data_IF_683770104296
#
_entry.id   IF_683770104296
#
_cell.length_a   1.000
_cell.length_b   1.000
_cell.length_c   1.000
_cell.angle_alpha   90.00
_cell.angle_beta   90.00
_cell.angle_gamma   90.00
#
_symmetry.space_group_name_H-M   'P 1'
#
loop_
_entity.id
_entity.type
_entity.pdbx_description
1 polymer ?
#
# COMPACT_ATOMS: atom_id res chain seq x y z
N UNK A 1 15.69 -0.03 -27.99
CA UNK A 1 14.56 0.20 -27.12
C UNK A 1 15.28 -0.04 -25.70
N UNK A 2 15.80 1.28 -25.19
CA UNK A 2 16.59 1.44 -24.00
C UNK A 2 15.67 0.14 -22.89
N UNK A 3 17.08 -0.31 -22.38
CA UNK A 3 15.82 -0.93 -20.96
C UNK A 3 15.04 -0.41 -19.77
N UNK A 4 14.22 -0.73 -19.32
CA UNK A 4 12.67 0.02 -18.70
C UNK A 4 13.70 -0.32 -17.40
N UNK A 5 13.55 0.86 -16.71
CA UNK A 5 14.12 1.17 -15.34
C UNK A 5 13.12 1.31 -14.67
N UNK A 6 12.59 0.54 -13.66
CA UNK A 6 11.05 0.41 -13.15
C UNK A 6 11.48 1.05 -11.24
N UNK A 7 11.24 2.07 -11.30
CA UNK A 7 10.96 2.73 -10.07
C UNK A 7 9.59 3.53 -9.36
N UNK A 8 8.74 3.07 -9.67
CA UNK A 8 7.45 2.93 -8.96
C UNK A 8 6.17 1.81 -8.25
N UNK A 9 7.11 1.26 -7.40
CA UNK A 9 6.99 0.07 -7.32
C UNK A 9 5.70 0.34 -6.45
N UNK A 10 5.10 1.35 -5.57
CA UNK A 10 4.80 1.68 -4.75
C UNK A 10 3.20 1.67 -5.21
N UNK A 11 3.02 2.13 -6.73
CA UNK A 11 1.87 2.30 -7.61
C UNK A 11 1.88 0.51 -8.11
N UNK A 12 2.80 -0.07 -8.13
CA UNK A 12 2.52 -1.77 -8.66
C UNK A 12 3.81 -2.02 -8.59
N UNK A 13 3.96 -4.06 -8.19
CA UNK A 13 5.05 -4.36 -8.53
C UNK A 13 4.94 -5.54 -9.90
N UNK A 14 5.93 -5.92 -10.33
CA UNK A 14 6.06 -7.51 -11.05
C UNK A 14 5.35 -8.38 -10.28
N UNK A 15 4.71 -9.38 -11.27
CA UNK A 15 4.42 -10.70 -10.33
C UNK A 15 6.22 -11.26 -10.26
N UNK A 16 5.78 -11.67 -9.19
CA UNK A 16 6.60 -12.68 -8.78
C UNK A 16 6.85 -14.14 -8.99
N UNK A 17 8.26 -14.09 -9.13
CA UNK A 17 8.43 -16.20 -9.54
C UNK A 17 7.73 -16.90 -9.39
N UNK A 18 7.43 -16.96 -7.37
CA UNK A 18 6.48 -18.15 -7.11
C UNK A 18 5.04 -17.47 -7.39
N UNK A 19 4.38 -16.42 -7.93
CA UNK A 19 3.49 -16.28 -7.86
C UNK A 19 2.92 -16.96 -9.64
N UNK A 20 3.88 -16.51 -10.01
CA UNK A 20 3.66 -16.35 -11.76
C UNK A 20 4.02 -18.74 -11.69
N UNK A 21 4.90 -19.32 -11.41
CA UNK A 21 4.31 -20.73 -11.15
C UNK A 21 3.18 -21.41 -10.39
N UNK A 22 2.67 -20.30 -9.41
CA UNK A 22 1.33 -21.13 -9.27
C UNK A 22 0.30 -20.53 -10.05
N UNK A 23 0.12 -19.65 -10.97
CA UNK A 23 -1.15 -19.66 -11.98
C UNK A 23 -0.65 -20.51 -12.72
N UNK A 24 0.34 -20.77 -13.47
CA UNK A 24 1.40 -21.71 -14.73
C UNK A 24 0.67 -23.09 -14.04
N UNK A 25 0.67 -23.65 -12.94
CA UNK A 25 0.52 -24.82 -12.09
C UNK A 25 -0.65 -24.83 -12.41
N UNK A 26 -1.76 -24.19 -11.73
CA UNK A 26 -3.55 -24.02 -11.40
C UNK A 26 -4.22 -23.64 -12.46
N UNK A 27 -3.79 -23.21 -13.95
CA UNK A 27 -4.06 -22.45 -15.31
C UNK A 27 -5.80 -23.31 -15.86
N UNK A 28 -5.21 -24.52 -15.68
CA UNK A 28 -6.33 -25.67 -15.72
C UNK A 28 -7.42 -25.61 -15.00
N UNK A 29 -7.12 -25.22 -13.59
CA UNK A 29 -8.30 -25.63 -12.59
C UNK A 29 -9.40 -24.37 -12.76
N UNK A 30 -10.58 -24.78 -13.23
CA UNK A 30 -11.44 -24.10 -13.66
C UNK A 30 -12.91 -24.50 -12.82
N UNK A 31 -12.89 -25.21 -12.24
CA UNK A 31 -14.05 -25.62 -11.19
C UNK A 31 -14.73 -24.75 -10.61
N UNK A 32 -15.84 -24.07 -10.23
CA UNK A 32 -16.37 -23.29 -9.42
C UNK A 32 -16.48 -23.96 -8.23
N UNK A 33 -15.92 -22.97 -7.34
CA UNK A 33 -15.45 -23.40 -5.72
C UNK A 33 -17.06 -23.78 -5.10
N UNK A 34 -18.08 -23.36 -5.74
CA UNK A 34 -19.69 -23.27 -4.46
C UNK A 34 -19.73 -24.70 -5.07
N UNK A 35 -19.57 -25.50 -6.39
CA UNK A 35 -20.17 -26.79 -7.00
C UNK A 35 -19.73 -27.67 -6.35
N UNK A 36 -20.76 -29.04 -5.99
CA UNK A 36 -20.66 -29.78 -5.50
C UNK A 36 -19.32 -31.26 -5.80
N UNK A 37 -19.17 -31.01 -7.29
CA UNK A 37 -18.70 -32.15 -8.11
C UNK A 37 -17.27 -31.74 -7.79
N UNK A 38 -16.46 -32.53 -8.30
CA UNK A 38 -14.78 -33.35 -7.56
C UNK A 38 -14.05 -31.59 -8.09
N UNK A 39 -14.30 -31.21 -9.52
CA UNK A 39 -13.69 -30.15 -9.99
C UNK A 39 -14.12 -28.41 -9.36
N UNK A 40 -15.06 -28.53 -8.51
CA UNK A 40 -15.40 -27.31 -7.63
C UNK A 40 -14.81 -27.56 -6.56
N UNK A 41 -15.09 -29.01 -5.93
CA UNK A 41 -13.63 -29.26 -4.73
C UNK A 41 -12.41 -29.08 -4.52
N UNK A 42 -12.12 -29.56 -5.71
CA UNK A 42 -10.65 -29.24 -6.15
C UNK A 42 -10.26 -27.57 -5.88
N UNK A 43 -10.99 -26.75 -6.28
CA UNK A 43 -11.20 -25.15 -6.91
C UNK A 43 -11.07 -24.58 -4.98
N UNK A 44 -12.02 -25.48 -4.68
CA UNK A 44 -12.08 -24.92 -2.62
C UNK A 44 -10.99 -24.95 -1.98
N UNK A 45 -10.61 -26.58 -2.20
CA UNK A 45 -9.19 -26.69 -1.64
C UNK A 45 -8.30 -25.99 -2.00
N UNK A 46 -8.25 -25.30 -2.68
CA UNK A 46 -7.09 -24.52 -3.51
C UNK A 46 -6.89 -23.28 -2.91
N UNK A 47 -8.44 -22.89 -2.62
CA UNK A 47 -8.30 -21.31 -2.08
C UNK A 47 -8.24 -21.55 -0.19
N UNK A 48 -8.81 -22.62 0.38
CA UNK A 48 -8.37 -22.70 1.29
C UNK A 48 -7.29 -22.87 2.28
N UNK A 49 -6.24 -23.67 1.23
CA UNK A 49 -4.67 -23.62 1.15
C UNK A 49 -4.25 -22.43 0.93
N UNK A 50 -4.91 -21.96 0.04
CA UNK A 50 -4.39 -20.14 0.29
C UNK A 50 -3.97 -19.61 1.58
N UNK A 51 -6.04 -19.59 1.86
CA UNK A 51 -6.41 -18.65 2.92
C UNK A 51 -5.41 -18.82 4.36
N UNK A 52 -5.26 -20.05 4.30
CA UNK A 52 -4.42 -20.79 5.91
C UNK A 52 -3.18 -20.17 5.61
N UNK A 53 -2.04 -19.70 4.45
CA UNK A 53 -1.64 -19.58 4.06
C UNK A 53 -0.99 -18.03 4.33
N UNK A 54 -1.54 -17.46 3.67
CA UNK A 54 -1.73 -15.90 3.62
C UNK A 54 -2.10 -15.53 5.43
N UNK A 55 -3.06 -16.04 6.33
CA UNK A 55 -3.68 -16.09 7.62
C UNK A 55 -1.97 -16.02 8.20
N UNK A 56 -1.28 -17.45 8.47
CA UNK A 56 -0.26 -17.64 8.62
C UNK A 56 1.10 -16.82 8.69
N UNK A 57 1.38 -15.92 7.49
CA UNK A 57 1.93 -14.61 7.12
C UNK A 57 1.74 -13.42 8.18
N UNK A 58 0.77 -13.09 8.65
CA UNK A 58 0.05 -12.33 9.48
C UNK A 58 -0.09 -12.56 11.09
N UNK A 59 0.06 -13.61 11.10
CA UNK A 59 -0.15 -14.68 12.84
C UNK A 59 -1.97 -14.50 13.39
N UNK A 60 -2.53 -14.57 11.24
CA UNK A 60 -4.03 -14.62 12.00
C UNK A 60 -4.84 -16.06 12.07
N UNK A 61 -6.09 -16.41 12.38
CA UNK A 61 -6.66 -17.61 12.30
C UNK A 61 -7.49 -17.61 10.21
N UNK A 62 -7.31 -18.70 9.94
CA UNK A 62 -7.96 -18.54 8.28
C UNK A 62 -9.51 -18.03 8.11
N UNK A 63 -10.14 -18.24 9.27
CA UNK A 63 -11.53 -17.77 9.02
C UNK A 63 -11.55 -16.00 9.71
N UNK A 64 -10.43 -15.17 9.63
CA UNK A 64 -10.78 -14.08 9.75
C UNK A 64 -10.15 -13.53 8.41
N UNK A 65 -9.51 -14.59 7.66
CA UNK A 65 -9.19 -14.07 6.35
C UNK A 65 -10.38 -14.01 5.24
N UNK A 66 -10.53 -12.96 4.58
CA UNK A 66 -12.06 -12.62 3.14
C UNK A 66 -11.28 -12.01 2.29
N UNK A 67 -11.89 -12.74 1.40
CA UNK A 67 -10.80 -12.55 -0.41
C UNK A 67 -11.34 -11.35 -0.85
N UNK A 68 -10.68 -10.48 -1.39
CA UNK A 68 -11.09 -9.06 -2.00
C UNK A 68 -10.95 -9.01 -3.44
N UNK A 69 -11.47 -8.46 -4.38
CA UNK A 69 -10.68 -7.53 -5.68
C UNK A 69 -9.29 -6.87 -5.54
N UNK A 70 -9.41 -6.31 -4.61
CA UNK A 70 -8.20 -5.34 -4.78
C UNK A 70 -8.03 -4.66 -3.28
N UNK A 71 -7.25 -3.98 -2.61
CA UNK A 71 -7.21 -3.19 -1.13
C UNK A 71 -8.23 -1.96 -1.25
N UNK A 72 -8.39 -1.46 -1.90
CA UNK A 72 -10.14 -0.55 -2.40
C UNK A 72 -11.11 -0.94 -1.82
N UNK A 73 -11.18 -1.88 -2.22
CA UNK A 73 -12.28 -2.99 -2.24
C UNK A 73 -12.39 -3.05 -0.71
N UNK A 74 -11.13 -4.15 0.04
CA UNK A 74 -11.01 -3.85 1.32
C UNK A 74 -11.78 -3.19 2.36
N UNK A 75 -10.55 -1.69 2.06
CA UNK A 75 -11.06 -0.53 2.52
C UNK A 75 -12.10 -0.25 2.74
N UNK A 76 -13.35 -0.45 1.39
CA UNK A 76 -14.06 0.25 1.54
C UNK A 76 -15.34 -0.51 2.39
N UNK A 77 -15.11 -1.77 2.37
CA UNK A 77 -15.70 -2.80 3.28
C UNK A 77 -15.31 -2.74 4.16
N UNK A 78 -14.44 -2.39 4.62
CA UNK A 78 -13.86 -2.68 6.54
C UNK A 78 -14.95 -0.85 7.11
N UNK A 79 -15.08 -0.21 6.05
CA UNK A 79 -15.25 1.48 6.49
C UNK A 79 -17.03 1.77 6.17
N UNK A 80 -17.56 1.13 5.25
CA UNK A 80 -19.24 1.13 5.03
C UNK A 80 -19.83 1.53 5.71
N UNK A 81 -20.17 0.64 7.05
CA UNK A 81 -21.06 0.66 7.61
C UNK A 81 -20.56 1.30 8.95
N UNK A 82 -20.51 1.86 8.98
CA UNK A 82 -19.72 2.52 10.17
C UNK A 82 -19.14 4.30 10.09
N UNK A 83 -19.43 5.09 10.95
CA UNK A 83 -19.03 6.37 11.30
C UNK A 83 -17.88 6.30 12.18
N UNK A 84 -16.67 6.80 10.42
CA UNK A 84 -15.16 6.45 11.23
C UNK A 84 -14.60 8.15 11.31
N UNK A 85 -13.04 7.59 12.03
CA UNK A 85 -12.56 8.69 12.54
C UNK A 85 -11.00 8.31 11.24
N UNK A 86 -10.55 8.98 10.88
CA UNK A 86 -9.49 8.69 9.76
C UNK A 86 -7.98 9.78 9.93
N UNK A 87 -7.20 9.51 8.82
CA UNK A 87 -6.14 10.50 9.20
C UNK A 87 -6.57 10.99 7.92
N UNK A 88 -5.95 12.08 8.03
CA UNK A 88 -5.69 13.34 6.66
C UNK A 88 -4.75 12.82 5.32
N UNK A 89 -3.93 11.70 5.54
CA UNK A 89 -3.22 11.00 4.62
C UNK A 89 -4.00 9.57 3.95
N UNK A 90 -4.89 9.60 4.35
CA UNK A 90 -5.20 8.15 3.69
C UNK A 90 -5.12 7.91 2.26
N UNK A 91 -5.25 7.03 1.77
CA UNK A 91 -5.59 6.22 0.53
C UNK A 91 -6.90 6.65 0.00
N UNK A 92 -7.42 7.28 -1.00
CA UNK A 92 -8.64 8.06 -1.49
C UNK A 92 -9.50 6.48 -2.05
N UNK A 93 -9.51 5.74 -1.01
CA UNK A 93 -10.70 4.49 -1.41
C UNK A 93 -11.39 4.73 0.38
N UNK A 94 -10.24 5.45 0.96
CA UNK A 94 -10.87 6.10 2.32
C UNK A 94 -11.52 7.18 2.27
N UNK A 95 -12.80 6.97 2.34
CA UNK A 95 -13.89 8.73 2.78
C UNK A 95 -13.55 9.55 4.18
N UNK A 96 -13.16 10.93 4.11
CA UNK A 96 -12.83 11.04 5.19
C UNK A 96 -14.85 11.60 5.56
N UNK A 97 -14.86 10.90 6.51
CA UNK A 97 -16.14 11.82 7.46
C UNK A 97 -15.43 12.84 8.86
N UNK A 98 -14.44 12.39 9.70
CA UNK A 98 -13.56 13.16 10.21
C UNK A 98 -12.09 12.51 9.99
N UNK A 99 -11.36 13.52 10.12
CA UNK A 99 -9.58 13.63 10.14
C UNK A 99 -8.72 13.56 11.32
N UNK A 100 -7.89 13.05 11.58
CA UNK A 100 -7.02 13.20 12.12
C UNK A 100 -5.81 13.44 11.56
N UNK A 101 -4.97 15.29 12.04
CA UNK A 101 -3.32 15.17 11.73
C UNK A 101 -2.65 14.76 11.82
N UNK A 102 -1.80 14.60 10.93
CA UNK A 102 -0.12 14.26 10.93
C UNK A 102 0.77 15.82 11.12
N UNK A 103 1.65 15.03 11.66
CA UNK A 103 2.67 16.02 11.95
C UNK A 103 3.76 16.35 10.88
N UNK A 104 4.60 17.16 10.49
CA UNK A 104 5.64 17.47 9.17
C UNK A 104 6.36 16.65 8.76
N UNK A 105 6.35 15.04 9.53
CA UNK A 105 7.00 13.63 9.27
C UNK A 105 6.22 13.18 8.90
N UNK A 106 4.59 13.09 8.27
CA UNK A 106 3.35 12.31 7.86
C UNK A 106 3.27 11.45 9.54
N UNK A 107 3.08 11.58 10.58
CA UNK A 107 3.07 10.63 11.73
C UNK A 107 1.82 11.45 12.22
N UNK A 108 1.08 10.76 12.34
CA UNK A 108 0.01 10.91 13.53
C UNK A 108 0.41 11.40 14.57
N UNK A 109 -0.33 12.68 14.96
CA UNK A 109 -0.09 13.10 16.18
C UNK A 109 -1.30 12.29 17.57
N UNK A 110 -0.79 11.79 18.09
CA UNK A 110 -1.47 11.60 19.35
C UNK A 110 -1.83 12.57 20.50
N UNK A 111 -1.71 13.44 20.74
CA UNK A 111 -2.40 14.53 21.12
C UNK A 111 -3.95 14.91 21.03
N UNK A 112 -4.13 14.80 19.56
CA UNK A 112 -4.87 15.41 18.56
C UNK A 112 -6.34 14.05 18.79
N UNK A 113 -5.58 13.00 18.58
CA UNK A 113 -6.63 11.81 18.95
C UNK A 113 -7.48 11.74 20.54
N UNK A 114 -6.29 12.80 21.13
CA UNK A 114 -7.17 12.60 22.61
C UNK A 114 -8.24 13.99 22.25
N UNK A 115 -8.20 15.00 21.49
CA UNK A 115 -8.91 15.93 21.85
C UNK A 115 -10.32 15.08 20.42
N UNK A 116 -10.55 14.43 20.08
CA UNK A 116 -11.55 14.30 18.88
C UNK A 116 -12.81 13.63 20.27
N UNK A 117 -13.92 14.41 19.83
CA UNK A 117 -15.21 13.41 20.57
C UNK A 117 -15.52 12.70 20.06
N UNK A 118 -15.14 11.19 20.20
CA UNK A 118 -15.60 10.19 20.02
C UNK A 118 -17.35 8.98 20.68
N UNK A 119 -17.90 10.14 21.13
CA UNK A 119 -19.21 9.63 21.39
C UNK A 119 -20.48 9.30 20.00
N UNK A 120 -19.46 9.53 18.59
CA UNK A 120 -20.50 9.64 18.21
C UNK A 120 -19.53 8.14 16.86
N UNK A 121 -18.57 7.63 17.00
CA UNK A 121 -17.49 7.12 15.61
C UNK A 121 -17.27 6.04 16.75
N UNK A 122 -17.65 4.78 15.71
CA UNK A 122 -17.55 3.33 16.17
C UNK A 122 -16.30 3.01 15.67
N UNK A 123 -15.56 3.24 14.43
CA UNK A 123 -14.45 2.46 14.02
C UNK A 123 -13.28 3.55 13.69
N UNK A 124 -12.03 3.62 14.05
CA UNK A 124 -11.16 4.12 13.49
C UNK A 124 -10.08 3.65 12.76
N UNK A 125 -9.21 4.34 11.47
CA UNK A 125 -8.63 3.23 10.22
C UNK A 125 -7.52 5.02 10.52
N UNK A 126 -6.35 4.23 10.37
CA UNK A 126 -4.85 4.73 10.03
C UNK A 126 -4.23 4.08 9.25
N UNK A 127 -3.55 4.50 8.03
CA UNK A 127 -2.91 3.14 6.99
C UNK A 127 -1.63 2.98 7.67
N UNK A 128 -1.07 2.01 7.39
CA UNK A 128 0.34 1.43 8.33
C UNK A 128 1.39 2.18 7.76
N UNK A 129 1.51 1.96 6.15
CA UNK A 129 2.39 2.63 5.88
C UNK A 129 1.64 3.80 4.70
N UNK A 130 2.57 5.16 4.76
CA UNK A 130 2.44 6.13 3.42
C UNK A 130 2.72 5.92 2.40
N UNK A 131 1.10 5.45 1.08
CA UNK A 131 2.15 5.36 -0.35
C UNK A 131 2.65 6.42 -1.06
N UNK A 132 3.13 7.24 -0.39
CA UNK A 132 3.51 8.86 -1.36
C UNK A 132 4.88 8.75 -0.32
N UNK A 133 4.74 9.19 1.09
CA UNK A 133 5.85 9.51 1.57
C UNK A 133 6.62 8.44 2.15
N UNK A 134 5.78 7.29 2.10
CA UNK A 134 6.69 6.05 2.74
C UNK A 134 6.66 6.26 4.39
N UNK A 135 6.30 7.04 5.09
CA UNK A 135 6.03 6.92 6.40
C UNK A 135 4.85 5.90 6.89
N UNK A 136 6.01 5.52 8.28
CA UNK A 136 5.54 4.25 9.21
C UNK A 136 4.83 4.91 10.23
N UNK A 137 3.27 4.47 10.39
CA UNK A 137 2.23 5.00 11.72
C UNK A 137 3.09 4.38 12.64
N UNK A 138 2.58 4.43 14.23
CA UNK A 138 2.86 3.83 14.96
C UNK A 138 1.42 2.53 15.23
N UNK A 139 1.27 1.65 14.81
CA UNK A 139 -0.01 1.17 14.53
C UNK A 139 -0.31 1.11 15.84
N UNK A 140 0.49 0.60 16.41
CA UNK A 140 0.07 -0.49 18.20
C UNK A 140 -0.34 0.26 18.74
N UNK A 141 0.20 1.59 18.84
CA UNK A 141 0.32 2.80 20.21
C UNK A 141 -0.92 3.25 19.63
N UNK A 142 -1.56 3.51 18.78
CA UNK A 142 -2.83 3.42 17.52
C UNK A 142 -3.78 3.30 18.36
N UNK A 143 -3.92 1.90 18.06
CA UNK A 143 -4.90 0.74 18.23
C UNK A 143 -5.11 0.84 20.06
N UNK A 144 -4.09 0.79 20.82
CA UNK A 144 -3.90 0.78 22.36
C UNK A 144 -4.80 1.95 22.89
N UNK A 145 -4.79 3.49 22.07
CA UNK A 145 -5.30 4.60 22.65
C UNK A 145 -6.91 4.40 21.79
N UNK A 146 -7.28 3.78 20.70
CA UNK A 146 -8.88 3.41 19.90
C UNK A 146 -9.43 2.70 21.01
N UNK A 147 -8.50 1.50 21.59
CA UNK A 147 -9.68 0.11 22.27
C UNK A 147 -9.69 0.74 23.92
N UNK A 148 -8.65 1.93 24.22
CA UNK A 148 -8.95 2.71 25.59
C UNK A 148 -10.00 3.27 25.38
N UNK A 149 -10.89 3.89 24.18
CA UNK A 149 -11.90 4.72 24.28
C UNK A 149 -13.31 3.61 23.68
N UNK A 150 -13.05 2.53 23.85
CA UNK A 150 -14.31 1.12 23.45
C UNK A 150 -14.37 1.57 21.98
N UNK A 151 -13.59 1.42 20.98
CA UNK A 151 -13.52 1.88 19.52
C UNK A 151 -12.57 0.91 19.03
N UNK A 152 -13.39 0.45 17.78
CA UNK A 152 -12.89 -0.44 16.84
C UNK A 152 -11.23 0.09 15.85
N UNK A 153 -10.40 -0.79 15.48
CA UNK A 153 -9.90 0.26 15.33
C UNK A 153 -8.86 -0.94 13.70
N UNK A 154 -9.56 -0.27 12.19
CA UNK A 154 -8.81 -0.70 11.14
C UNK A 154 -7.32 0.00 10.71
N UNK A 155 -7.02 -0.69 9.75
CA UNK A 155 -5.84 -0.53 9.12
C UNK A 155 -5.52 -0.78 7.53
N UNK A 156 -5.08 0.19 6.84
CA UNK A 156 -4.79 -0.05 5.50
C UNK A 156 -3.47 -0.28 5.17
N UNK A 157 -3.10 -1.43 5.28
CA UNK A 157 -1.70 -2.19 5.43
C UNK A 157 -1.06 -2.50 4.01
N UNK A 158 -1.90 -1.90 2.99
CA UNK A 158 -1.62 -2.11 1.63
C UNK A 158 0.01 -2.17 1.09
N UNK A 159 0.51 -1.05 1.62
CA UNK A 159 1.66 -0.82 1.70
C UNK A 159 2.85 -1.31 2.65
N UNK A 160 2.19 -1.57 3.13
CA UNK A 160 2.93 -2.46 4.63
C UNK A 160 3.28 -3.92 5.10
N UNK A 161 2.46 -4.78 3.91
CA UNK A 161 2.30 -6.43 4.19
C UNK A 161 3.38 -6.74 2.73
N UNK A 162 4.39 -7.27 3.15
CA UNK A 162 5.60 -8.30 2.55
C UNK A 162 6.63 -6.87 2.56
N UNK A 163 6.30 -5.79 3.10
CA UNK A 163 7.61 -4.87 3.04
C UNK A 163 8.31 -4.37 4.81
N UNK A 164 7.24 -4.33 5.60
CA UNK A 164 7.60 -4.27 7.16
C UNK A 164 6.95 -5.57 7.67
N UNK A 165 7.27 -6.05 8.99
CA UNK A 165 6.45 -6.93 9.97
C UNK A 165 5.20 -6.47 9.67
N UNK A 166 3.84 -7.74 9.72
CA UNK A 166 2.64 -7.45 9.94
C UNK A 166 2.45 -8.54 10.49
N UNK A 167 2.22 -8.30 11.98
CA UNK A 167 1.43 -9.52 12.97
C UNK A 167 0.29 -8.36 13.48
N UNK A 168 -0.37 -9.61 13.08
CA UNK A 168 -2.23 -8.88 13.52
C UNK A 168 -2.52 -8.57 14.91
N UNK A 169 -2.23 -9.81 15.80
CA UNK A 169 -1.66 -10.11 17.00
C UNK A 169 -1.34 -8.73 17.81
N UNK A 170 -0.02 -8.55 17.29
CA UNK A 170 0.86 -7.91 17.68
C UNK A 170 0.90 -5.95 17.72
N UNK A 171 -0.30 -6.08 16.48
CA UNK A 171 -0.46 -4.69 16.52
C UNK A 171 -1.94 -4.76 16.69
N UNK A 172 -2.43 -5.71 17.45
CA UNK A 172 -3.37 -5.26 18.02
C UNK A 172 -4.83 -4.63 17.06
N UNK A 173 -5.02 -4.46 15.38
CA UNK A 173 -5.89 -4.51 15.01
C UNK A 173 -7.28 -5.25 14.80
N UNK A 174 -7.97 -4.65 14.82
CA UNK A 174 -9.45 -5.67 14.57
C UNK A 174 -9.77 -5.62 12.97
N UNK A 175 -9.55 -4.93 12.87
CA UNK A 175 -9.69 -5.24 10.63
C UNK A 175 -8.08 -4.19 9.96
N UNK A 176 -7.95 -5.40 9.05
CA UNK A 176 -6.78 -4.97 8.32
C UNK A 176 -6.70 -5.37 6.49
N UNK A 177 -6.23 -4.39 6.00
CA UNK A 177 -6.54 -4.34 4.19
C UNK A 177 -5.27 -4.80 3.72
N UNK A 178 -5.47 -5.54 2.66
CA UNK A 178 -4.13 -5.78 2.07
C UNK A 178 -4.58 -5.90 0.29
N UNK A 179 -3.58 -5.75 -0.55
CA UNK A 179 -3.72 -5.85 -2.03
C UNK A 179 -2.59 -6.57 -2.75
N UNK A 180 -2.69 -7.70 -3.16
CA UNK A 180 -1.98 -8.96 -3.58
C UNK A 180 -0.74 -7.80 -4.60
N UNK A 181 -1.19 -6.81 -5.30
CA UNK A 181 -0.26 -6.70 -6.49
C UNK A 181 0.84 -5.97 -6.00
N UNK A 182 0.97 -5.79 -4.57
CA UNK A 182 2.18 -4.43 -3.80
C UNK A 182 3.16 -5.54 -3.41
N UNK A 183 2.91 -6.78 -3.41
CA UNK A 183 3.77 -7.51 -3.21
C UNK A 183 4.27 -8.87 -3.43
N UNK A 184 4.05 -8.33 -5.16
CA UNK A 184 4.64 -9.65 -6.42
C UNK A 184 3.33 -10.70 -6.36
N UNK A 185 1.97 -10.31 -6.25
CA UNK A 185 0.66 -11.03 -6.98
C UNK A 185 0.36 -10.57 -8.19
N UNK A 186 -0.65 -11.16 -8.35
CA UNK A 186 -1.31 -10.76 -9.51
C UNK A 186 -2.37 -8.92 -9.33
N UNK A 187 -2.55 -8.37 -9.93
CA UNK A 187 -3.98 -7.25 -9.90
C UNK A 187 -5.24 -8.24 -9.75
N UNK A 188 -6.37 -7.39 -9.08
CA UNK A 188 -7.18 -7.85 -9.44
C UNK A 188 -7.70 -9.15 -8.17
N UNK A 189 -6.64 -9.26 -7.11
CA UNK A 189 -7.20 -9.77 -6.38
C UNK A 189 -6.20 -8.91 -4.50
N UNK A 190 -7.00 -9.42 -4.10
CA UNK A 190 -6.50 -8.91 -1.93
C UNK A 190 -7.44 -9.72 -0.99
N UNK A 191 -7.14 -8.98 0.41
CA UNK A 191 -7.86 -9.38 1.53
C UNK A 191 -8.11 -8.28 2.51
N UNK A 192 -9.35 -8.43 3.24
CA UNK A 192 -9.64 -7.87 4.53
C UNK A 192 -9.44 -9.12 5.56
N UNK A 193 -8.49 -8.94 6.40
CA UNK A 193 -8.59 -9.52 7.79
C UNK A 193 -10.14 -8.80 9.13
N UNK A 194 -10.42 -9.59 9.55
CA UNK A 194 -11.81 -9.15 10.54
C UNK A 194 -11.16 -10.31 11.43
N UNK A 195 -11.16 -9.70 12.56
CA UNK A 195 -10.74 -10.42 14.23
C UNK A 195 -11.85 -11.01 14.73
N UNK A 196 -11.83 -12.24 14.89
CA UNK A 196 -13.04 -13.34 15.49
C UNK A 196 -13.65 -12.50 16.24
N UNK A 197 -13.41 -11.70 17.36
CA UNK A 197 -13.84 -11.32 18.37
C UNK A 197 -14.79 -9.75 17.94
N UNK A 198 -14.13 -8.82 16.86
CA UNK A 198 -15.08 -8.04 16.52
C UNK A 198 -16.59 -8.33 15.60
N UNK A 199 -16.27 -9.68 15.22
CA UNK A 199 -17.45 -10.34 14.34
C UNK A 199 -18.63 -10.88 15.36
N UNK A 200 -17.87 -10.92 16.76
CA UNK A 200 -18.51 -11.59 17.71
C UNK A 200 -19.95 -10.29 18.55
N UNK A 201 -19.09 -8.86 17.98
CA UNK A 201 -20.24 -7.40 18.59
C UNK A 201 -20.76 -7.25 17.41
N UNK A 202 -20.00 -7.34 16.14
CA UNK A 202 -20.45 -6.56 15.13
C UNK A 202 -21.73 -7.90 13.96
N UNK A 203 -22.82 -7.72 13.70
CA UNK A 203 -23.27 -8.03 12.46
C UNK A 203 -22.20 -7.64 10.87
N UNK A 204 -21.18 -8.55 10.92
CA UNK A 204 -20.78 -7.92 9.17
C UNK A 204 -21.45 -7.93 8.35
N UNK A 205 -21.84 -6.81 8.04
CA UNK A 205 -22.74 -7.37 6.48
C UNK A 205 -21.86 -7.09 5.04
N UNK A 206 -22.14 -7.68 3.95
CA UNK A 206 -21.62 -7.62 3.18
C UNK A 206 -21.58 -6.76 1.74
N UNK A 207 -20.01 -6.10 1.88
CA UNK A 207 -20.73 -4.73 0.72
C UNK A 207 -21.07 -5.15 -0.51
N UNK A 208 -20.43 -6.40 -1.07
CA UNK A 208 -20.76 -6.97 -2.16
C UNK A 208 -21.69 -8.20 -1.97
N UNK A 209 -23.25 -8.22 -2.41
CA UNK A 209 -24.05 -9.15 -2.33
C UNK A 209 -23.87 -10.03 -3.60
N UNK A 210 -24.55 -11.56 -2.98
CA UNK A 210 -24.42 -12.39 -3.81
C UNK A 210 -24.61 -13.55 -3.19
N UNK A 211 -23.84 -14.26 -3.36
CA UNK A 211 -24.33 -16.10 -3.04
C UNK A 211 -23.12 -16.66 -1.66
N UNK A 212 -23.24 -18.27 -1.30
CA UNK A 212 -22.52 -18.08 0.15
C UNK A 212 -21.01 -17.97 0.06
N UNK A 213 -20.45 -17.35 -0.95
CA UNK A 213 -18.70 -17.41 -1.42
C UNK A 213 -18.38 -16.44 0.25
N UNK A 214 -17.13 -16.66 0.25
CA UNK A 214 -16.76 -15.98 1.78
C UNK A 214 -17.55 -16.13 2.67
N UNK A 215 -17.96 -17.58 3.15
CA UNK A 215 -18.81 -17.43 4.24
C UNK A 215 -20.29 -16.67 4.19
N UNK A 216 -20.62 -16.21 3.02
CA UNK A 216 -21.77 -15.03 2.96
C UNK A 216 -21.48 -14.06 3.01
N UNK A 217 -20.26 -13.27 3.22
CA UNK A 217 -20.36 -12.23 3.98
C UNK A 217 -19.40 -11.48 2.24
N UNK A 218 -19.10 -12.14 1.58
CA UNK A 218 -18.62 -11.22 0.20
C UNK A 218 -18.99 -12.05 -1.33
N UNK A 219 -20.10 -11.66 -1.87
CA UNK A 219 -20.32 -12.32 -2.80
C UNK A 219 -19.56 -12.37 -4.39
N UNK A 220 -19.61 -13.31 -5.36
CA UNK A 220 -19.13 -13.12 -6.82
C UNK A 220 -18.32 -14.42 -6.50
N UNK A 221 -18.47 -15.10 -8.02
CA UNK A 221 -17.14 -16.22 -7.58
C UNK A 221 -15.60 -15.83 -7.48
N UNK A 222 -14.84 -17.09 -7.32
CA UNK A 222 -13.86 -16.49 -6.46
C UNK A 222 -13.14 -16.12 -7.29
N UNK A 223 -11.61 -15.40 -7.50
CA UNK A 223 -10.50 -15.11 -8.11
C UNK A 223 -9.69 -16.23 -8.70
N UNK A 224 -9.70 -17.74 -8.22
CA UNK A 224 -9.31 -19.10 -7.86
C UNK A 224 -8.10 -18.44 -8.23
N UNK A 225 -7.02 -17.92 -9.56
CA UNK A 225 -5.99 -18.28 -9.73
C UNK A 225 -5.27 -17.05 -9.20
N UNK A 226 -5.86 -15.98 -9.30
CA UNK A 226 -5.40 -14.57 -7.91
C UNK A 226 -5.10 -14.72 -6.59
N UNK A 227 -6.32 -15.33 -6.02
CA UNK A 227 -5.71 -15.97 -4.54
C UNK A 227 -4.52 -17.28 -4.60
N UNK A 228 -4.80 -18.35 -5.24
CA UNK A 228 -3.60 -19.41 -5.03
C UNK A 228 -2.11 -18.52 -5.75
N UNK A 229 -1.93 -17.58 -6.66
CA UNK A 229 -0.92 -16.92 -6.59
C UNK A 229 -0.30 -16.00 -5.64
N UNK A 230 -1.77 -15.37 -4.53
CA UNK A 230 -1.45 -14.36 -3.78
C UNK A 230 -0.64 -15.54 -2.55
N UNK A 231 -0.77 -16.23 -1.99
CA UNK A 231 -0.13 -16.69 -0.76
C UNK A 231 1.30 -17.16 -1.14
N UNK A 232 2.21 -17.81 -1.86
CA UNK A 232 3.16 -17.76 -2.37
C UNK A 232 4.03 -16.67 -2.51
N UNK A 233 3.08 -15.59 -3.19
CA UNK A 233 3.82 -13.99 -3.16
C UNK A 233 4.36 -13.38 -2.16
N UNK A 234 2.75 -13.59 -1.28
CA UNK A 234 3.46 -13.53 0.30
C UNK A 234 4.48 -14.01 1.32
N UNK A 235 4.06 -15.36 1.00
CA UNK A 235 5.09 -15.95 1.40
C UNK A 235 6.70 -15.45 1.25
N UNK A 236 6.84 -15.75 -0.38
CA UNK A 236 8.19 -15.44 -0.95
C UNK A 236 8.65 -13.59 -0.04
N UNK A 237 7.51 -13.05 -0.52
CA UNK A 237 8.33 -11.30 0.55
C UNK A 237 8.35 -11.60 1.62
N UNK A 238 7.54 -12.33 2.47
CA UNK A 238 7.85 -12.44 3.86
C UNK A 238 9.13 -12.69 4.29
N UNK A 239 9.34 -14.14 3.75
CA UNK A 239 10.53 -14.51 3.50
C UNK A 239 12.09 -13.99 3.61
N UNK A 240 11.92 -13.45 2.44
CA UNK A 240 13.14 -12.50 2.24
C UNK A 240 12.52 -11.39 2.52
N UNK A 241 11.59 -10.88 3.19
CA UNK A 241 11.78 -9.49 3.98
C UNK A 241 13.31 -8.69 4.45
N UNK A 242 14.04 -9.29 5.43
CA UNK A 242 14.60 -8.59 6.16
C UNK A 242 15.90 -8.26 4.82
N UNK A 243 16.54 -9.09 3.87
CA UNK A 243 17.19 -9.23 2.84
C UNK A 243 16.92 -8.33 2.03
N UNK A 244 15.92 -8.36 1.83
CA UNK A 244 15.25 -7.26 0.83
C UNK A 244 15.50 -6.06 1.25
N UNK A 245 14.61 -5.63 2.11
CA UNK A 245 14.85 -4.58 2.96
C UNK A 245 16.10 -3.88 3.06
N UNK A 246 17.00 -4.90 3.41
CA UNK A 246 18.53 -4.33 3.51
C UNK A 246 19.13 -3.56 2.11
N UNK A 247 18.83 -4.86 1.15
CA UNK A 247 19.36 -4.48 0.04
C UNK A 247 19.03 -3.04 -0.83
N UNK A 248 17.30 -2.85 -0.86
CA UNK A 248 16.77 -2.00 -1.56
C UNK A 248 17.29 -0.59 -0.69
N UNK A 249 16.93 -0.66 0.48
CA UNK A 249 17.87 0.28 1.79
C UNK A 249 18.99 0.81 1.19
N UNK A 250 19.82 -0.10 0.79
CA UNK A 250 21.57 0.63 0.19
C UNK A 250 20.91 1.37 -1.11
N UNK A 251 20.53 0.81 -1.70
CA UNK A 251 20.17 1.35 -3.38
C UNK A 251 19.56 2.71 -2.96
N UNK A 252 18.45 2.67 -2.21
CA UNK A 252 17.90 4.08 -2.24
C UNK A 252 18.29 4.97 -1.32
N UNK A 253 19.64 4.70 -0.16
CA UNK A 253 20.43 5.65 0.09
C UNK A 253 21.17 6.45 -1.19
N UNK A 254 21.79 5.41 -1.57
CA UNK A 254 22.74 6.26 -2.86
C UNK A 254 21.70 7.18 -3.72
N UNK A 255 20.57 6.48 -4.20
CA UNK A 255 19.82 7.57 -5.02
C UNK A 255 19.77 8.87 -4.36
N UNK A 256 19.06 8.34 -3.02
CA UNK A 256 18.62 9.98 -2.08
C UNK A 256 19.82 10.68 -1.94
N UNK A 257 21.17 9.81 -1.45
CA UNK A 257 22.47 10.85 -1.54
C UNK A 257 22.64 11.99 -2.41
N UNK A 258 22.46 11.24 -3.97
CA UNK A 258 23.08 11.77 -5.02
C UNK A 258 21.81 12.85 -5.28
N UNK A 259 20.74 12.35 -5.11
CA UNK A 259 19.30 13.73 -5.82
C UNK A 259 19.79 14.91 -4.47
N UNK A 260 20.04 14.62 -3.22
CA UNK A 260 20.16 15.51 -2.36
C UNK A 260 21.52 16.91 -2.39
N UNK A 261 22.60 16.13 -3.54
CA UNK A 261 23.37 16.82 -3.78
C UNK A 261 22.82 18.04 -4.85
N UNK A 262 21.70 18.10 -5.23
CA UNK A 262 21.08 19.28 -6.26
C UNK A 262 20.33 19.91 -5.60
N UNK A 263 21.22 21.35 -5.72
CA UNK A 263 20.47 22.76 -5.13
C UNK A 263 19.02 22.46 -5.27
N UNK A 264 18.78 23.25 -3.89
CA UNK A 264 17.23 23.38 -3.96
C UNK A 264 16.40 21.93 -3.76
N UNK A 265 16.96 20.89 -3.54
CA UNK A 265 16.27 19.46 -3.61
C UNK A 265 16.14 19.75 -2.01
N UNK A 266 14.59 18.74 -1.67
CA UNK A 266 14.29 18.36 -0.14
C UNK A 266 13.55 17.24 -0.18
N UNK A 267 14.11 16.23 0.29
CA UNK A 267 13.01 15.55 1.31
C UNK A 267 11.40 15.46 1.75
N UNK A 268 11.02 14.99 1.29
CA UNK A 268 9.52 15.24 2.01
C UNK A 268 9.32 13.89 3.27
N UNK A 269 8.35 14.49 3.83
CA UNK A 269 8.46 13.39 5.48
C UNK A 269 9.63 13.28 5.92
N UNK A 270 9.21 11.63 6.76
CA UNK A 270 10.26 10.97 7.59
C UNK A 270 11.65 10.50 7.11
N UNK A 271 12.80 10.97 7.73
CA UNK A 271 13.80 10.09 7.15
C UNK A 271 13.66 8.52 7.84
N UNK A 272 13.37 8.20 9.33
CA UNK A 272 13.75 7.75 9.89
C UNK A 272 12.76 6.21 9.99
N UNK A 273 11.79 7.35 10.32
CA UNK A 273 10.30 6.42 10.28
C UNK A 273 9.68 6.01 8.56
N UNK A 274 10.51 5.32 7.66
CA UNK A 274 10.56 5.21 6.67
C UNK A 274 10.41 3.80 5.83
N UNK A 275 9.75 2.96 5.10
CA UNK A 275 10.25 1.83 4.04
C UNK A 275 11.28 2.02 3.43
N UNK A 276 12.09 1.11 3.43
CA UNK A 276 13.52 1.17 2.66
C UNK A 276 13.32 1.66 1.75
N UNK A 277 12.09 1.36 0.52
CA UNK A 277 12.09 1.14 -0.89
C UNK A 277 11.98 2.80 -1.07
N UNK A 278 11.26 3.93 -0.42
CA UNK A 278 10.85 5.07 -0.46
C UNK A 278 11.72 6.22 -0.55
N UNK A 279 11.45 7.04 -2.17
CA UNK A 279 12.01 8.41 -1.83
C UNK A 279 10.51 9.11 -1.96
N UNK A 280 10.02 10.46 -1.37
CA UNK A 280 9.20 11.15 -2.00
C UNK A 280 10.13 12.55 -1.85
N UNK A 281 11.01 13.91 -3.01
CA UNK A 281 11.46 14.50 -3.34
C UNK A 281 10.91 15.47 -4.08
N UNK A 282 11.13 16.42 -3.62
CA UNK A 282 11.44 18.09 -4.67
C UNK A 282 12.21 18.80 -4.92
N UNK A 283 11.94 19.29 -5.86
CA UNK A 283 13.19 20.10 -6.13
C UNK A 283 12.27 21.94 -6.76
N UNK A 284 13.12 22.83 -6.11
CA UNK A 284 12.32 24.32 -6.15
C UNK A 284 12.55 24.23 -7.75
N UNK A 285 11.49 25.22 -8.02
CA UNK A 285 11.38 25.40 -9.59
C UNK A 285 11.33 24.42 -10.64
N UNK A 286 10.90 23.39 -10.11
CA UNK A 286 10.75 21.93 -11.29
C UNK A 286 9.47 21.20 -11.19
N UNK A 287 9.00 21.24 -12.03
CA UNK A 287 7.15 20.53 -11.65
C UNK A 287 7.43 19.03 -11.86
N UNK A 288 7.41 18.60 -10.97
CA UNK A 288 7.37 16.87 -10.53
C UNK A 288 6.57 16.12 -12.07
N UNK A 289 5.61 16.79 -12.82
CA UNK A 289 4.72 15.95 -14.03
C UNK A 289 5.95 16.36 -15.04
N UNK A 290 6.64 17.19 -15.41
CA UNK A 290 7.12 17.72 -16.14
C UNK A 290 8.47 16.48 -16.47
N UNK A 291 8.92 16.46 -15.24
CA UNK A 291 10.11 15.85 -14.64
C UNK A 291 9.95 14.16 -14.56
N UNK A 292 8.82 13.85 -14.55
CA UNK A 292 7.91 12.10 -14.60
C UNK A 292 8.26 12.09 -16.34
N UNK A 293 7.64 13.18 -16.94
CA UNK A 293 7.45 12.95 -18.21
C UNK A 293 8.72 12.83 -19.18
N UNK A 294 9.52 13.79 -18.33
CA UNK A 294 10.64 13.75 -19.29
C UNK A 294 11.61 12.51 -18.87
N UNK A 295 12.17 12.33 -17.50
CA UNK A 295 12.68 11.00 -16.93
C UNK A 295 12.01 9.25 -18.43
N UNK A 296 10.66 9.09 -18.09
CA UNK A 296 9.96 8.05 -19.02
C UNK A 296 10.87 8.27 -21.05
N UNK A 297 11.06 9.38 -21.21
CA UNK A 297 11.65 9.52 -22.15
C UNK A 297 13.06 8.77 -22.07
N UNK A 298 13.81 8.61 -21.37
CA UNK A 298 15.00 7.97 -20.74
C UNK A 298 14.78 6.57 -20.28
N UNK A 299 13.33 6.16 -20.25
CA UNK A 299 13.16 4.74 -19.70
C UNK A 299 12.70 4.38 -18.39
N UNK A 300 12.90 5.97 -17.91
CA UNK A 300 13.16 5.92 -16.11
C UNK A 300 11.80 5.86 -16.03
N UNK A 301 10.65 5.04 -15.10
CA UNK A 301 9.39 4.83 -14.49
C UNK A 301 9.72 5.62 -13.33
N UNK A 302 8.83 6.80 -13.17
CA UNK A 302 8.68 7.23 -11.23
C UNK A 302 7.74 7.84 -11.09
N UNK A 303 7.00 8.58 -10.36
CA UNK A 303 5.37 9.04 -10.30
C UNK A 303 5.62 10.57 -10.20
N UNK A 304 4.30 11.14 -10.25
CA UNK A 304 4.32 12.65 -9.33
C UNK A 304 3.18 12.09 -8.04
N UNK A 305 3.64 12.75 -6.92
CA UNK A 305 2.74 12.43 -5.81
C UNK A 305 1.31 13.53 -6.00
N UNK A 306 1.17 13.44 -7.62
CA UNK A 306 -0.63 13.82 -7.56
C UNK A 306 -0.91 13.21 -8.38
N UNK A 307 -2.37 12.82 -8.66
CA UNK A 307 -3.17 12.13 -9.59
C UNK A 307 -3.37 12.80 -10.90
N UNK A 308 -2.70 12.46 -11.46
CA UNK A 308 -3.47 13.22 -12.90
C UNK A 308 -4.57 12.34 -13.36
N UNK A 309 -5.23 13.23 -12.87
CA UNK A 309 -6.90 13.47 -14.02
C UNK A 309 -6.77 14.47 -14.93
N UNK A 310 -6.78 13.81 -15.96
CA UNK A 310 -6.89 14.29 -17.46
C UNK A 310 -5.97 15.60 -17.73
N UNK A 311 -4.67 15.41 -17.47
CA UNK A 311 -3.75 16.77 -17.36
C UNK A 311 -4.25 17.18 -16.78
N UNK A 312 -4.57 18.02 -15.78
CA UNK A 312 -4.69 18.69 -14.32
C UNK A 312 -3.79 18.09 -13.60
N UNK A 313 -2.65 18.34 -12.99
CA UNK A 313 -2.23 17.83 -11.80
C UNK A 313 -2.60 18.69 -10.31
N UNK A 314 -3.96 17.76 -9.58
CA UNK A 314 -3.64 18.45 -8.58
C UNK A 314 -2.86 18.07 -7.35
N UNK A 315 -2.36 19.21 -6.46
CA UNK A 315 -1.94 19.24 -5.24
C UNK A 315 -2.02 17.68 -4.81
N UNK A 316 -0.71 16.62 -4.18
CA UNK A 316 -1.16 15.91 -2.97
C UNK A 316 -1.72 16.34 -2.34
N UNK A 317 -3.14 15.55 -1.80
CA UNK A 317 -3.20 15.94 -0.51
C UNK A 317 -2.86 15.48 1.11
N UNK A 318 -1.78 14.22 0.94
CA UNK A 318 -0.77 14.24 1.62
C UNK A 318 1.04 15.04 2.00
N UNK A 319 1.12 15.62 0.95
CA UNK A 319 2.23 16.19 0.78
C UNK A 319 1.50 17.92 1.64
N UNK A 320 0.12 18.24 1.33
CA UNK A 320 -0.09 19.32 1.66
C UNK A 320 -0.97 18.97 3.43
N UNK A 321 -0.70 17.78 4.11
CA UNK A 321 -1.38 17.27 4.79
C UNK A 321 0.18 17.57 5.89
N UNK A 322 1.33 17.53 5.62
CA UNK A 322 2.30 17.47 5.88
C UNK A 322 3.02 19.05 5.95
N UNK A 323 2.57 19.71 5.52
CA UNK A 323 2.40 21.55 5.45
C UNK A 323 2.89 21.84 4.08
N UNK A 324 3.44 21.18 3.14
CA UNK A 324 3.82 22.07 2.03
C UNK A 324 2.69 22.51 1.12
N UNK A 325 3.20 23.81 0.66
CA UNK A 325 2.60 24.86 -0.32
C UNK A 325 2.30 23.87 -1.44
N UNK A 326 1.21 24.57 -2.20
CA UNK A 326 0.27 23.80 -3.67
C UNK A 326 1.88 23.39 -4.49
N UNK A 327 2.95 24.61 -4.70
CA UNK A 327 3.66 24.86 -5.47
C UNK A 327 5.00 23.56 -5.07
N UNK A 328 4.80 23.24 -3.92
CA UNK A 328 5.82 22.44 -3.26
C UNK A 328 5.44 21.11 -3.26
N UNK A 329 3.97 21.02 -3.09
CA UNK A 329 3.85 19.78 -3.89
C UNK A 329 3.69 19.20 -4.83
N UNK A 330 3.70 20.08 -5.94
CA UNK A 330 3.36 20.13 -7.70
C UNK A 330 4.47 19.92 -7.48
N UNK A 331 5.71 20.34 -7.36
CA UNK A 331 6.90 20.10 -7.37
C UNK A 331 7.77 18.94 -6.72
N UNK A 332 7.42 17.74 -6.21
CA UNK A 332 7.56 16.68 -5.71
C UNK A 332 7.37 15.83 -7.38
N UNK A 333 8.44 14.49 -6.35
CA UNK A 333 8.54 13.19 -7.22
C UNK A 333 7.98 12.27 -6.12
N UNK A 334 7.50 10.70 -6.55
CA UNK A 334 7.75 9.68 -5.95
C UNK A 334 8.47 8.65 -6.53
N UNK A 335 9.69 8.15 -6.00
CA UNK A 335 10.88 6.97 -6.69
C UNK A 335 10.17 6.08 -5.77
N UNK A 336 10.22 4.56 -5.78
CA UNK A 336 10.20 3.85 -5.11
C UNK A 336 10.98 2.23 -6.28
N UNK A 337 11.73 1.94 -5.26
CA UNK A 337 12.67 0.93 -5.55
C UNK A 337 12.01 -0.65 -5.26
N UNK A 338 12.13 -1.80 -5.98
CA UNK A 338 11.95 -2.84 -5.75
C UNK A 338 13.32 -3.73 -5.70
N UNK A 339 13.31 -5.10 -5.43
CA UNK A 339 14.41 -5.90 -5.19
C UNK A 339 15.06 -6.48 -6.45
N UNK A 340 14.17 -5.99 -7.15
CA UNK A 340 14.89 -6.62 -8.93
C UNK A 340 16.21 -5.30 -9.13
N UNK A 341 16.18 -3.99 -8.43
CA UNK A 341 16.65 -3.12 -9.56
C UNK A 341 18.21 -3.52 -8.83
N UNK A 342 18.83 -2.44 -9.85
CA UNK A 342 20.94 -2.91 -9.85
C UNK A 342 21.03 -1.58 -9.30
N UNK A 343 22.55 -1.66 -8.99
CA UNK A 343 23.31 -0.53 -8.36
C UNK A 343 23.67 0.40 -9.40
N UNK A 344 23.44 -0.56 -10.83
CA UNK A 344 23.93 0.89 -12.33
C UNK A 344 22.39 1.41 -13.07
N UNK A 345 21.38 0.64 -12.66
CA UNK A 345 20.09 1.02 -12.52
C UNK A 345 19.95 2.15 -11.86
N UNK A 346 20.44 2.61 -10.38
CA UNK A 346 20.66 3.64 -9.86
C UNK A 346 21.62 4.79 -9.92
N UNK A 347 22.61 4.89 -10.14
CA UNK A 347 23.58 5.53 -11.03
C UNK A 347 22.88 5.97 -12.18
N UNK A 348 22.28 5.32 -13.18
CA UNK A 348 22.05 5.78 -14.62
C UNK A 348 20.67 7.20 -14.30
N UNK A 349 20.15 6.15 -13.13
CA UNK A 349 18.55 7.02 -12.79
C UNK A 349 19.09 8.67 -12.18
N UNK A 350 20.04 8.67 -11.28
CA UNK A 350 21.07 9.59 -10.27
C UNK A 350 20.96 10.53 -11.13
N UNK A 351 22.10 10.20 -12.26
CA UNK A 351 22.91 11.05 -13.01
C UNK A 351 21.57 11.77 -14.31
N UNK A 352 20.62 11.33 -14.85
CA UNK A 352 19.30 11.36 -15.60
C UNK A 352 18.80 12.45 -15.11
N UNK A 353 18.30 12.44 -13.86
CA UNK A 353 17.42 12.97 -13.15
C UNK A 353 17.63 14.26 -12.79
N UNK A 354 19.22 14.27 -12.57
CA UNK A 354 19.84 15.62 -12.22
C UNK A 354 20.56 16.11 -13.41
N UNK A 355 20.76 15.99 -14.42
CA UNK A 355 20.37 16.85 -15.90
C UNK A 355 19.11 16.94 -16.21
N UNK A 356 17.91 16.75 -15.63
CA UNK A 356 16.77 16.79 -16.39
C UNK A 356 16.43 18.15 -15.59
N UNK A 357 16.54 17.92 -14.12
CA UNK A 357 16.60 19.01 -13.51
C UNK A 357 17.00 20.56 -13.10
N UNK A 358 18.61 20.07 -14.18
CA UNK A 358 19.19 21.42 -14.46
C UNK A 358 18.53 21.94 -15.80
N UNK A 359 18.58 21.29 -16.23
CA UNK A 359 17.54 21.54 -18.16
C UNK A 359 16.07 22.12 -17.55
N UNK A 360 15.67 21.58 -17.04
CA UNK A 360 14.21 22.40 -16.16
C UNK A 360 14.15 23.87 -16.28
N UNK A 361 15.25 24.08 -15.31
CA UNK A 361 15.47 24.98 -14.48
C UNK A 361 16.15 26.36 -15.65
N UNK A 362 16.92 25.72 -16.20
CA UNK A 362 17.56 26.51 -17.68
C UNK A 362 16.60 26.92 -18.66
N UNK A 363 15.67 26.03 -19.10
CA UNK A 363 14.29 26.64 -19.75
C UNK A 363 13.10 27.80 -19.10
N UNK A 364 12.97 27.71 -17.99
CA UNK A 364 12.16 28.48 -17.48
C UNK A 364 12.82 29.68 -17.20
N UNK A 365 14.25 30.09 -17.48
CA UNK A 365 15.05 31.27 -17.17
C UNK A 365 14.87 32.42 -18.56
#
# INVERSE_FOLDING_TARGET
MNEIIYLDHAATTPICSAAKKAIIKHLDDFGNPSSQYELGRQSRILIEDARERIAKCINAEPEEIYFTSSGSEANTWALHFYDTITTNIEHHSIQEDMSVRVNKNGVVDFQLYNGVNYWLNELTSCMYVNNEIGTIQPIKEIAEIVHSKRMFFHTDAVQAIGHIPVDVKYLNCDMLSASGHKFGAPKGVGFLYIENAFKEFYNIEPLIHGGKQESGLRGGTENILGIVAMAPALEDAVEHMEERNKYVGLLRNNLLDSLLQIPGSHLNGSLKNRVSSNINIRFDGVSGAKLVTLCNLYGICISSGSACNEGISEPSHVLKAIGLTDEEALNSIRITLGYENTEEEINYAADIITKLVERIRSDEE
#
